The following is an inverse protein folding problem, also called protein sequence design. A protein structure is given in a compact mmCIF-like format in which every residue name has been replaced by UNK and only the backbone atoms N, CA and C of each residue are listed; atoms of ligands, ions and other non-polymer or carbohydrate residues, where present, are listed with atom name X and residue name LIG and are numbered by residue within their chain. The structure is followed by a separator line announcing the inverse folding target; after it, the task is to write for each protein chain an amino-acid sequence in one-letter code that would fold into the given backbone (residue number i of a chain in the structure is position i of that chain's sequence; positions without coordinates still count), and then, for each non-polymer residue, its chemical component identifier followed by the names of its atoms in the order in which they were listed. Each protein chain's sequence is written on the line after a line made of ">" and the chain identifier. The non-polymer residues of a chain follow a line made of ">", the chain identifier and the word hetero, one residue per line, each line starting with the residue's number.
data_IF_940635015981
#
_entry.id   IF_940635015981
#
_cell.length_a   1.000
_cell.length_b   1.000
_cell.length_c   1.000
_cell.angle_alpha   90.00
_cell.angle_beta   90.00
_cell.angle_gamma   90.00
#
_symmetry.space_group_name_H-M   'P 1'
#
loop_
_entity.id
_entity.type
_entity.pdbx_description
1 polymer ?
#
# COMPACT_ATOMS: atom_id res chain seq x y z
N UNK A 1 12.67 -6.18 -18.57
CA UNK A 1 12.31 -5.59 -17.25
C UNK A 1 12.28 -7.41 -16.91
N UNK A 2 13.18 -7.46 -15.39
CA UNK A 2 12.54 -8.74 -15.13
C UNK A 2 11.10 -8.67 -14.01
N UNK A 3 10.43 -10.01 -14.44
CA UNK A 3 9.99 -10.16 -13.55
C UNK A 3 9.77 -10.19 -11.81
N UNK A 4 8.89 -9.85 -10.92
CA UNK A 4 9.38 -9.68 -9.99
C UNK A 4 9.13 -11.02 -9.39
N UNK A 5 9.96 -12.15 -9.08
CA UNK A 5 9.66 -12.80 -8.16
C UNK A 5 10.18 -13.10 -6.76
N UNK A 6 8.86 -13.31 -6.21
CA UNK A 6 8.54 -13.46 -4.57
C UNK A 6 9.50 -14.70 -3.68
N UNK A 7 8.89 -15.93 -4.73
CA UNK A 7 9.34 -17.18 -4.28
C UNK A 7 10.21 -17.62 -3.37
N UNK A 8 11.31 -16.74 -3.56
CA UNK A 8 13.02 -17.07 -2.47
C UNK A 8 12.96 -16.36 -2.07
N UNK A 9 12.79 -15.25 -2.27
CA UNK A 9 12.81 -13.94 -1.30
C UNK A 9 13.14 -14.22 0.38
N UNK A 10 14.06 -14.28 0.98
CA UNK A 10 14.37 -14.22 2.18
C UNK A 10 14.28 -12.93 3.00
N UNK A 11 14.52 -13.08 4.20
CA UNK A 11 14.23 -12.05 5.41
C UNK A 11 15.58 -10.78 4.87
N UNK A 12 17.04 -11.08 4.75
CA UNK A 12 17.93 -10.77 4.40
C UNK A 12 17.95 -9.81 3.54
N UNK A 13 17.45 -10.80 2.02
CA UNK A 13 17.16 -10.25 0.57
C UNK A 13 16.40 -9.00 1.38
N UNK A 14 15.13 -9.27 1.27
CA UNK A 14 14.24 -8.07 1.44
C UNK A 14 14.68 -7.16 2.90
N UNK A 15 15.33 -7.04 3.20
CA UNK A 15 15.52 -6.10 4.44
C UNK A 15 16.72 -5.40 3.58
N UNK A 16 17.94 -6.09 2.83
CA UNK A 16 18.49 -5.04 1.34
C UNK A 16 18.12 -4.69 0.96
N UNK A 17 17.15 -4.68 0.26
CA UNK A 17 16.42 -4.06 -0.85
C UNK A 17 15.91 -3.11 -0.39
N UNK A 18 14.92 -2.98 1.13
CA UNK A 18 14.83 -1.69 1.85
C UNK A 18 15.83 -1.08 2.41
N UNK A 19 16.91 -1.41 2.76
CA UNK A 19 18.22 -0.25 2.67
C UNK A 19 18.70 0.28 1.32
N UNK A 20 18.75 -0.18 0.40
CA UNK A 20 18.58 0.50 -1.08
C UNK A 20 17.68 1.38 -1.30
N UNK A 21 16.25 0.98 -1.09
CA UNK A 21 15.21 1.87 -0.95
C UNK A 21 15.87 3.25 -0.21
N UNK A 22 15.57 2.83 0.93
CA UNK A 22 16.32 4.30 2.04
C UNK A 22 17.38 4.46 1.61
N UNK A 23 18.36 4.39 0.94
CA UNK A 23 19.79 4.66 0.57
C UNK A 23 19.28 5.77 -0.38
N UNK A 24 18.99 5.75 -1.72
CA UNK A 24 19.00 6.22 -2.52
C UNK A 24 17.28 6.85 -2.74
N UNK A 25 16.45 6.73 -2.07
CA UNK A 25 14.90 6.88 -2.71
C UNK A 25 14.34 7.97 -1.25
N UNK A 26 14.14 7.47 -0.22
CA UNK A 26 13.87 7.70 1.42
C UNK A 26 14.71 8.99 2.06
N UNK A 27 13.80 9.99 2.40
CA UNK A 27 14.60 10.92 3.17
C UNK A 27 14.74 12.20 1.91
N UNK A 28 15.11 11.95 0.64
CA UNK A 28 14.66 13.03 -0.10
C UNK A 28 14.00 13.38 -0.59
N UNK A 29 12.67 12.62 -0.56
CA UNK A 29 11.21 12.95 -0.79
C UNK A 29 10.13 13.60 0.10
N UNK A 30 9.38 14.53 -0.22
CA UNK A 30 8.80 15.01 0.50
C UNK A 30 7.58 14.31 0.97
N UNK A 31 7.56 13.03 0.26
CA UNK A 31 6.56 11.62 -0.18
C UNK A 31 6.54 10.82 1.12
N UNK A 32 7.36 10.43 2.05
CA UNK A 32 7.90 10.22 2.90
C UNK A 32 7.15 10.34 4.25
N UNK A 33 7.57 11.98 4.67
CA UNK A 33 6.98 12.54 5.28
C UNK A 33 5.90 13.16 5.22
N UNK A 34 5.21 13.56 4.23
CA UNK A 34 4.25 13.17 3.68
C UNK A 34 3.10 12.31 4.02
N UNK A 35 3.76 10.74 3.95
CA UNK A 35 2.70 9.98 4.45
C UNK A 35 2.70 9.66 5.45
N UNK A 36 3.76 9.49 6.63
CA UNK A 36 3.78 9.74 8.17
C UNK A 36 2.68 10.42 8.42
N UNK A 37 2.78 12.08 8.09
CA UNK A 37 1.74 12.99 8.67
C UNK A 37 0.64 12.46 8.23
N UNK A 38 0.08 11.75 7.11
CA UNK A 38 -1.28 11.30 6.78
C UNK A 38 -1.09 10.23 7.82
N UNK A 39 -0.82 9.19 8.00
CA UNK A 39 -0.72 8.12 9.08
C UNK A 39 -1.63 8.92 10.03
N UNK A 40 -0.70 9.76 11.00
CA UNK A 40 -0.77 10.32 12.15
C UNK A 40 -2.01 11.37 12.33
N UNK A 41 -2.54 11.60 11.00
CA UNK A 41 -4.00 12.49 11.18
C UNK A 41 -4.87 11.77 10.98
N UNK A 42 -4.66 9.81 10.60
CA UNK A 42 -6.00 9.27 10.53
C UNK A 42 -5.79 8.27 11.63
N UNK A 43 -4.92 8.32 12.62
CA UNK A 43 -4.65 7.55 13.50
C UNK A 43 -5.90 8.00 14.62
N UNK A 44 -6.44 6.91 15.27
CA UNK A 44 -7.40 6.78 15.96
C UNK A 44 -8.92 7.50 15.42
N UNK A 45 -9.13 7.87 14.11
CA UNK A 45 -10.32 7.95 13.14
C UNK A 45 -11.00 7.05 12.59
N UNK A 46 -12.44 7.01 13.30
CA UNK A 46 -13.34 6.32 12.17
C UNK A 46 -12.90 6.26 11.13
N UNK A 47 -12.69 4.78 10.44
CA UNK A 47 -13.35 4.73 9.21
C UNK A 47 -13.62 5.26 7.94
N UNK A 48 -15.28 5.92 8.66
CA UNK A 48 -15.59 6.66 7.47
C UNK A 48 -15.31 8.15 7.74
N UNK A 49 -14.82 8.62 8.91
CA UNK A 49 -14.09 9.66 8.85
C UNK A 49 -12.60 9.89 8.11
N UNK A 50 -12.04 8.85 7.91
CA UNK A 50 -10.54 8.27 7.22
C UNK A 50 -11.50 8.84 5.77
N UNK A 51 -12.33 8.38 5.40
CA UNK A 51 -12.96 8.28 3.79
C UNK A 51 -13.45 9.44 3.38
N UNK A 52 -14.15 10.25 4.25
CA UNK A 52 -14.67 12.07 3.99
C UNK A 52 -13.49 12.44 4.07
N UNK A 53 -12.10 12.79 4.73
CA UNK A 53 -10.96 13.23 4.56
C UNK A 53 -10.54 14.06 3.27
N UNK A 54 -10.64 15.52 2.97
CA UNK A 54 -9.58 16.09 2.14
C UNK A 54 -8.38 15.63 2.05
N UNK A 55 -7.48 15.51 3.37
CA UNK A 55 -6.16 14.80 2.93
C UNK A 55 -5.53 14.05 3.02
N UNK A 56 -6.86 12.33 2.49
CA UNK A 56 -6.48 11.56 1.58
C UNK A 56 -5.98 11.89 0.57
N UNK A 57 -7.09 12.73 -0.13
CA UNK A 57 -7.20 12.78 -2.08
C UNK A 57 -5.33 14.09 -2.33
N UNK A 58 -5.13 14.51 -0.95
CA UNK A 58 -3.93 15.48 -0.76
C UNK A 58 -2.70 14.74 -0.95
N UNK A 59 -2.76 14.00 0.40
CA UNK A 59 -1.49 12.77 -0.06
C UNK A 59 -1.43 11.88 -1.42
N UNK A 60 -2.70 11.53 -1.99
CA UNK A 60 -2.46 10.56 -3.20
C UNK A 60 -2.13 11.71 -4.23
N UNK A 61 -2.52 12.93 -4.19
CA UNK A 61 -1.76 14.21 -5.08
C UNK A 61 -0.37 14.34 -4.91
N UNK A 62 -0.04 14.49 -4.09
CA UNK A 62 1.35 14.47 -3.52
C UNK A 62 2.60 13.19 -4.17
N UNK A 63 1.52 11.81 -4.16
CA UNK A 63 2.06 11.00 -4.62
C UNK A 63 1.94 10.70 -6.29
N UNK A 64 1.79 12.06 -6.89
CA UNK A 64 1.25 12.02 -8.43
C UNK A 64 0.50 11.34 -8.82
N UNK A 65 -0.67 11.05 -8.22
CA UNK A 65 -2.25 10.42 -8.44
C UNK A 65 -2.92 11.37 -9.13
N UNK A 66 -2.77 13.02 -9.73
CA UNK A 66 -3.81 14.12 -10.40
C UNK A 66 -5.06 13.77 -10.13
N UNK A 67 -5.49 13.79 -9.06
CA UNK A 67 -7.00 13.95 -8.70
C UNK A 67 -7.76 14.80 -8.39
N UNK A 68 -8.81 15.20 -8.85
CA UNK A 68 -9.65 16.17 -8.71
C UNK A 68 -9.68 16.20 -7.04
N UNK A 69 -9.23 17.60 -6.54
CA UNK A 69 -9.52 18.22 -5.13
C UNK A 69 -10.95 18.56 -4.85
N UNK A 70 -11.50 18.48 -6.07
CA UNK A 70 -13.15 19.09 -5.85
C UNK A 70 -13.92 18.15 -5.59
N UNK A 71 -13.94 16.97 -6.31
CA UNK A 71 -14.58 15.84 -6.79
C UNK A 71 -14.64 14.74 -6.24
N UNK A 72 -12.81 14.56 -5.82
CA UNK A 72 -12.74 13.09 -5.77
C UNK A 72 -13.11 13.09 -4.61
N UNK A 73 -12.65 13.51 -2.80
CA UNK A 73 -13.29 13.75 -1.66
C UNK A 73 -14.86 12.87 -1.73
N UNK A 74 -15.75 13.43 -2.60
CA UNK A 74 -17.15 13.45 -2.00
C UNK A 74 -17.49 12.02 -3.19
N UNK A 75 -16.73 11.05 -3.88
CA UNK A 75 -17.02 10.31 -4.56
C UNK A 75 -16.04 9.29 -3.78
N UNK A 76 -14.50 9.52 -2.93
CA UNK A 76 -14.64 8.20 -2.25
C UNK A 76 -15.02 8.35 -0.87
N UNK A 77 -15.54 9.12 -0.29
CA UNK A 77 -16.95 9.00 0.84
C UNK A 77 -17.85 8.81 0.27
N UNK A 78 -18.49 8.60 -0.84
CA UNK A 78 -19.98 8.13 -1.64
C UNK A 78 -19.44 6.24 -1.49
N UNK A 79 -18.58 6.01 -2.08
CA UNK A 79 -18.43 4.73 -2.06
C UNK A 79 -17.75 3.85 -0.87
N UNK A 80 -17.37 5.08 -0.05
CA UNK A 80 -16.66 3.86 0.90
C UNK A 80 -17.98 3.73 2.07
N UNK A 81 -19.16 4.81 1.62
CA UNK A 81 -20.58 4.68 2.25
C UNK A 81 -21.26 3.80 2.07
N UNK A 82 -21.10 3.59 0.80
CA UNK A 82 -22.25 2.09 0.36
C UNK A 82 -21.07 0.87 0.61
N UNK A 83 -20.14 1.05 0.82
CA UNK A 83 -18.80 -0.06 1.00
C UNK A 83 -18.43 -0.58 2.69
N UNK A 84 -19.02 0.03 3.77
CA UNK A 84 -18.83 1.02 4.64
C UNK A 84 -18.99 -0.56 5.70
N UNK A 85 -19.64 -1.40 5.99
CA UNK A 85 -19.76 -2.88 6.58
C UNK A 85 -18.75 -3.82 5.98
N UNK A 86 -19.00 -3.59 4.85
CA UNK A 86 -17.43 -4.45 4.28
C UNK A 86 -16.16 -3.79 4.58
N UNK A 87 -15.73 -2.73 4.48
CA UNK A 87 -14.75 -2.26 4.98
C UNK A 87 -14.31 -2.39 6.20
N UNK A 88 -15.27 -2.24 7.50
CA UNK A 88 -15.21 -2.23 8.78
C UNK A 88 -15.32 -3.92 8.98
N UNK A 89 -15.46 -5.01 8.29
CA UNK A 89 -15.16 -6.19 8.53
C UNK A 89 -13.67 -6.43 7.92
N UNK A 90 -13.15 -6.01 7.25
CA UNK A 90 -11.64 -5.76 7.16
C UNK A 90 -10.52 -4.92 7.81
N UNK A 91 -11.73 -3.55 8.61
CA UNK A 91 -10.83 -2.68 9.52
C UNK A 91 -9.58 -3.75 11.07
N UNK A 92 -10.12 -4.27 11.30
CA UNK A 92 -9.59 -5.00 12.36
C UNK A 92 -8.19 -6.47 11.69
N UNK A 93 -8.49 -6.46 10.20
CA UNK A 93 -7.18 -7.34 9.66
C UNK A 93 -6.17 -6.71 9.04
N UNK A 94 -5.07 -8.08 9.63
CA UNK A 94 -3.53 -6.82 9.11
C UNK A 94 -3.09 -8.60 7.73
N UNK A 95 -2.23 -7.85 7.09
CA UNK A 95 -1.68 -8.80 5.82
C UNK A 95 -1.10 -10.22 6.43
N UNK A 96 -1.06 -10.32 7.69
CA UNK A 96 -0.29 -11.64 8.15
C UNK A 96 -2.23 -12.85 8.80
N UNK A 97 -3.47 -12.02 8.37
CA UNK A 97 -4.46 -12.67 8.87
C UNK A 97 -4.63 -13.66 7.98
N UNK A 98 -4.72 -15.27 8.43
CA UNK A 98 -4.85 -16.59 7.96
C UNK A 98 -5.86 -16.44 6.99
N UNK A 99 -6.92 -15.53 6.97
CA UNK A 99 -8.58 -15.54 6.06
C UNK A 99 -7.74 -14.88 5.43
N UNK A 100 -7.13 -14.09 5.37
CA UNK A 100 -6.65 -13.16 4.00
C UNK A 100 -6.59 -13.43 2.46
N UNK A 101 -6.30 -14.92 2.87
CA UNK A 101 -6.03 -15.82 1.58
C UNK A 101 -7.37 -15.76 0.87
N UNK A 102 -8.39 -16.43 1.15
CA UNK A 102 -9.71 -16.59 0.82
C UNK A 102 -10.53 -15.18 0.68
N UNK A 103 -10.11 -13.70 1.16
CA UNK A 103 -10.67 -12.67 1.10
C UNK A 103 -10.00 -12.03 -0.31
N UNK A 104 -8.97 -12.71 -0.78
CA UNK A 104 -8.21 -12.11 -2.29
C UNK A 104 -9.77 -11.57 -2.71
N UNK A 105 -9.84 -12.41 -3.57
CA UNK A 105 -11.22 -11.84 -4.85
C UNK A 105 -11.76 -10.74 -4.32
N UNK A 106 -12.10 -10.62 -2.84
CA UNK A 106 -13.34 -9.84 -2.42
C UNK A 106 -12.44 -8.39 -2.37
N UNK A 107 -11.56 -8.48 -1.71
CA UNK A 107 -10.10 -6.89 -1.99
C UNK A 107 -9.75 -6.63 -3.29
N UNK A 108 -9.85 -7.85 -4.23
CA UNK A 108 -9.66 -7.36 -5.74
C UNK A 108 -10.95 -6.50 -6.03
N UNK A 109 -11.83 -6.80 -5.61
CA UNK A 109 -13.61 -6.47 -6.45
C UNK A 109 -13.47 -4.91 -5.50
N UNK A 110 -14.01 -4.65 -4.76
CA UNK A 110 -13.20 -3.51 -3.71
C UNK A 110 -12.42 -2.72 -4.64
N UNK A 111 -11.29 -3.15 -5.06
CA UNK A 111 -10.96 -1.77 -5.76
C UNK A 111 -11.00 -1.65 -7.11
N UNK A 112 -11.76 -2.50 -8.22
CA UNK A 112 -11.82 -2.26 -8.90
C UNK A 112 -13.47 -1.36 -9.08
N UNK A 113 -13.89 -2.07 -7.81
CA UNK A 113 -15.34 -1.19 -8.11
C UNK A 113 -15.10 0.67 -7.22
N UNK A 114 -13.77 1.06 -6.39
CA UNK A 114 -13.74 2.15 -6.59
C UNK A 114 -13.34 2.73 -7.47
N UNK A 115 -12.48 1.73 -8.73
CA UNK A 115 -11.87 2.69 -10.04
C UNK A 115 -13.40 2.80 -10.74
N UNK A 116 -14.28 2.04 -10.96
CA UNK A 116 -15.57 2.08 -11.34
C UNK A 116 -16.62 3.63 -11.05
N UNK A 117 -16.56 3.08 -9.57
CA UNK A 117 -17.14 4.53 -9.11
C UNK A 117 -16.63 5.83 -9.29
N UNK A 118 -15.41 5.85 -8.63
CA UNK A 118 -14.77 7.71 -9.24
C UNK A 118 -14.76 7.75 -11.07
N UNK A 119 -14.43 6.97 -11.47
CA UNK A 119 -14.35 6.97 -12.79
C UNK A 119 -15.82 7.32 -13.71
N UNK A 120 -17.60 6.83 -13.02
CA UNK A 120 -18.53 7.31 -13.43
C UNK A 120 -18.69 8.99 -12.56
N UNK A 121 -17.92 9.05 -11.56
CA UNK A 121 -18.40 10.27 -10.99
C UNK A 121 -17.59 11.14 -11.98
N UNK A 122 -16.74 11.29 -13.25
CA UNK A 122 -15.88 11.74 -14.10
C UNK A 122 -14.53 11.97 -13.37
N UNK A 123 -14.07 11.62 -12.83
CA UNK A 123 -12.37 11.58 -12.29
C UNK A 123 -11.89 10.39 -13.06
N UNK A 124 -11.06 10.77 -14.42
CA UNK A 124 -10.45 9.27 -15.32
C UNK A 124 -9.43 8.99 -14.66
N UNK A 125 -8.53 9.62 -13.85
CA UNK A 125 -7.32 9.61 -13.63
C UNK A 125 -7.22 8.67 -12.16
N UNK A 126 -8.46 7.83 -11.34
CA UNK A 126 -8.61 7.15 -10.87
C UNK A 126 -7.87 5.86 -11.71
N UNK A 127 -6.96 5.24 -11.23
CA UNK A 127 -6.55 4.08 -11.94
C UNK A 127 -6.10 2.97 -11.12
N UNK A 128 -5.30 1.70 -10.98
CA UNK A 128 -5.03 0.90 -10.25
C UNK A 128 -4.06 1.53 -9.05
N UNK A 129 -2.86 2.02 -9.60
CA UNK A 129 -2.42 2.89 -8.37
C UNK A 129 -2.82 4.01 -7.62
N UNK A 130 -4.22 4.30 -8.04
CA UNK A 130 -4.45 5.75 -7.14
C UNK A 130 -5.35 4.96 -6.13
N UNK A 131 -6.59 3.56 -6.78
CA UNK A 131 -7.40 3.01 -5.64
C UNK A 131 -6.33 2.12 -4.97
N UNK A 132 -5.51 1.43 -5.25
CA UNK A 132 -4.18 0.78 -4.45
C UNK A 132 -4.21 1.99 -3.15
N UNK A 133 -3.73 2.89 -3.40
CA UNK A 133 -3.12 3.86 -2.72
C UNK A 133 -4.12 4.44 -1.33
N UNK A 134 -5.60 4.50 -1.86
CA UNK A 134 -6.46 5.27 -1.26
C UNK A 134 -7.04 4.09 -0.05
N UNK A 135 -7.15 2.60 -1.18
CA UNK A 135 -7.49 0.94 0.48
C UNK A 135 -6.58 1.26 1.03
N UNK A 136 -4.94 1.53 0.83
CA UNK A 136 -4.10 1.25 1.82
C UNK A 136 -4.02 2.81 2.64
N UNK A 137 -4.41 3.88 2.82
CA UNK A 137 -4.42 4.93 3.43
C UNK A 137 -5.49 4.98 3.99
N UNK A 138 -6.89 3.99 3.58
CA UNK A 138 -8.03 3.76 4.53
C UNK A 138 -7.69 2.49 5.71
N UNK A 139 -6.65 1.58 5.63
CA UNK A 139 -6.93 0.66 6.08
C UNK A 139 -5.07 -0.47 5.58
N UNK A 140 -4.25 0.99 6.34
CA UNK A 140 -2.83 0.62 6.30
C UNK A 140 -2.36 -0.81 6.52
N UNK A 141 -2.60 -1.62 7.63
CA UNK A 141 -1.75 -2.78 7.76
C UNK A 141 -2.80 -4.21 6.85
N UNK A 142 -3.59 -3.49 6.20
CA UNK A 142 -4.48 -5.09 5.13
C UNK A 142 -3.51 -4.60 3.56
N UNK A 143 -4.04 -3.52 3.20
CA UNK A 143 -3.70 -2.95 2.09
C UNK A 143 -2.50 -2.48 1.59
N UNK A 144 -1.86 -3.74 0.59
CA UNK A 144 -0.42 -3.15 -0.41
C UNK A 144 -0.66 -2.76 -0.85
N UNK A 145 -0.16 -1.34 -1.33
CA UNK A 145 0.24 -0.37 -3.02
C UNK A 145 0.39 -1.19 -4.01
N UNK A 146 -0.25 -0.74 -5.04
CA UNK A 146 -0.06 -1.84 -6.36
C UNK A 146 0.11 -0.77 -7.65
N UNK A 147 1.38 0.10 -7.74
CA UNK A 147 1.94 1.00 -8.96
C UNK A 147 2.06 0.58 -10.06
N UNK A 148 2.05 1.32 -10.83
CA UNK A 148 1.97 0.98 -12.34
C UNK A 148 3.30 -0.09 -12.71
N UNK A 149 4.55 0.44 -12.37
CA UNK A 149 5.54 -0.15 -12.75
C UNK A 149 5.90 -1.55 -11.73
N UNK A 150 4.71 -1.37 -10.59
CA UNK A 150 5.10 -2.79 -9.80
C UNK A 150 4.16 -3.77 -10.93
N UNK A 151 2.82 -3.31 -10.98
CA UNK A 151 1.48 -4.25 -12.28
C UNK A 151 2.30 -4.90 -13.51
N UNK A 152 3.52 -4.38 -13.80
CA UNK A 152 4.12 -4.77 -15.12
C UNK A 152 4.78 -5.60 -14.48
N UNK A 153 5.47 -6.15 -13.79
CA UNK A 153 6.16 -7.19 -13.29
C UNK A 153 5.15 -7.87 -12.13
N UNK A 154 4.13 -7.69 -11.84
CA UNK A 154 3.04 -8.83 -10.50
C UNK A 154 1.59 -9.45 -11.67
N UNK A 155 0.96 -10.17 -10.62
CA UNK A 155 -0.43 -10.37 -11.12
C UNK A 155 -0.83 -9.42 -11.90
N UNK A 156 -2.03 -10.03 -13.32
CA UNK A 156 -3.29 -9.14 -13.60
C UNK A 156 -4.08 -8.37 -13.02
N UNK A 157 -4.66 -9.19 -11.46
CA UNK A 157 -5.24 -8.72 -10.77
C UNK A 157 -5.00 -8.23 -9.72
N UNK A 158 -5.92 -7.28 -8.70
CA UNK A 158 -4.86 -6.68 -7.30
C UNK A 158 -5.25 -7.53 -6.73
N UNK A 159 -6.40 -8.60 -6.37
CA UNK A 159 -6.75 -9.49 -5.89
C UNK A 159 -6.17 -10.61 -6.07
N UNK A 160 -5.42 -11.32 -6.65
CA UNK A 160 -4.24 -11.69 -6.89
C UNK A 160 -2.76 -11.45 -6.51
N UNK A 161 -2.58 -9.98 -6.69
CA UNK A 161 -1.74 -9.26 -5.87
C UNK A 161 -1.29 -9.49 -4.42
N UNK A 162 -2.44 -9.06 -4.05
CA UNK A 162 -3.03 -8.56 -2.78
C UNK A 162 -2.21 -10.41 -2.06
N UNK A 163 -2.90 -11.57 -2.66
CA UNK A 163 -2.55 -12.64 -2.41
C UNK A 163 -1.15 -12.95 -2.27
N UNK A 164 -0.32 -12.64 -3.11
CA UNK A 164 1.31 -12.83 -3.31
C UNK A 164 1.60 -12.31 -2.23
N UNK A 165 1.24 -10.86 -1.95
CA UNK A 165 1.74 -10.23 -1.19
C UNK A 165 1.71 -10.83 0.66
N UNK A 166 0.36 -11.22 1.30
CA UNK A 166 0.08 -12.10 2.24
C UNK A 166 0.92 -13.43 1.85
N UNK A 167 1.38 -14.13 0.96
CA UNK A 167 2.08 -15.64 1.27
C UNK A 167 3.48 -14.82 1.67
N UNK A 168 3.79 -13.88 0.73
CA UNK A 168 5.19 -13.22 1.00
C UNK A 168 5.21 -12.63 2.82
N UNK A 169 4.46 -11.74 3.13
CA UNK A 169 4.60 -11.61 4.60
C UNK A 169 4.52 -12.80 5.36
N UNK A 170 3.49 -13.42 5.27
CA UNK A 170 3.90 -15.00 6.00
C UNK A 170 4.96 -15.47 5.94
N UNK A 171 5.89 -15.82 5.07
CA UNK A 171 7.17 -16.34 4.59
C UNK A 171 8.22 -15.69 5.70
N UNK A 172 7.96 -13.93 5.29
CA UNK A 172 9.36 -13.48 6.29
C UNK A 172 8.72 -13.48 7.66
N UNK A 173 7.50 -13.65 8.07
CA UNK A 173 7.56 -13.67 9.55
C UNK A 173 7.42 -14.54 9.93
N UNK A 174 7.20 -15.40 9.38
CA UNK A 174 7.96 -17.60 9.68
C UNK A 174 9.66 -17.43 10.00
N UNK A 175 10.46 -16.77 8.78
CA UNK A 175 11.86 -16.63 9.02
C UNK A 175 12.12 -15.79 10.42
N UNK A 176 11.41 -14.88 10.46
CA UNK A 176 11.85 -14.03 11.76
C UNK A 176 11.36 -13.99 13.27
N UNK A 177 10.31 -15.35 13.23
CA UNK A 177 9.52 -15.45 14.45
C UNK A 177 8.77 -14.78 15.38
N UNK A 178 8.76 -13.61 14.83
CA UNK A 178 8.42 -12.36 15.27
C UNK A 178 6.98 -12.26 14.86
N UNK A 179 6.12 -11.34 15.97
CA UNK A 179 4.65 -10.54 15.56
C UNK A 179 4.93 -9.70 14.70
N UNK A 180 3.95 -9.43 14.07
CA UNK A 180 3.66 -8.37 13.14
C UNK A 180 4.08 -6.97 13.54
N UNK A 181 4.21 -6.84 14.71
CA UNK A 181 4.27 -4.93 16.06
C UNK A 181 5.79 -5.29 15.79
N UNK A 182 6.27 -6.13 16.37
CA UNK A 182 7.35 -6.51 16.58
C UNK A 182 9.00 -6.31 15.52
N UNK A 183 7.87 -7.18 14.10
CA UNK A 183 8.97 -7.12 13.09
C UNK A 183 8.75 -6.06 12.14
N UNK A 184 7.73 -4.60 12.16
CA UNK A 184 7.53 -3.86 11.75
C UNK A 184 8.26 -2.52 12.71
N UNK A 185 8.58 -2.70 14.35
CA UNK A 185 9.84 -2.06 15.05
C UNK A 185 10.59 -2.30 14.55
N UNK A 186 11.30 -3.73 14.44
CA UNK A 186 12.78 -4.43 14.19
C UNK A 186 13.02 -3.82 12.75
N UNK A 187 12.40 -3.55 11.59
CA UNK A 187 12.67 -2.59 10.66
C UNK A 187 12.78 -1.86 10.62
N UNK A 188 11.83 -0.53 11.55
CA UNK A 188 12.12 0.73 11.56
C UNK A 188 13.24 0.81 12.22
N UNK A 189 14.04 0.38 13.19
CA UNK A 189 15.38 0.40 13.79
C UNK A 189 16.28 0.28 12.89
N UNK A 190 16.16 -1.11 11.93
CA UNK A 190 17.22 -1.33 11.25
C UNK A 190 17.20 -0.45 10.05
N UNK A 191 16.16 0.26 9.45
CA UNK A 191 16.30 1.05 8.51
C UNK A 191 16.42 2.68 8.72
N UNK A 192 16.86 2.75 10.41
CA UNK A 192 16.72 4.37 11.00
C UNK A 192 15.93 5.32 10.92
N UNK A 193 14.46 4.63 10.50
CA UNK A 193 13.25 5.70 10.24
C UNK A 193 13.02 5.80 11.80
N UNK A 194 12.13 6.99 11.50
CA UNK A 194 11.81 8.27 12.72
C UNK A 194 10.55 7.68 12.93
N UNK A 195 9.67 7.01 12.31
CA UNK A 195 8.35 6.52 12.71
C UNK A 195 8.10 4.64 11.74
N UNK A 196 7.12 4.12 12.52
CA UNK A 196 6.77 3.32 12.36
C UNK A 196 5.45 2.74 11.42
N UNK A 197 6.50 2.23 9.74
CA UNK A 197 5.44 2.07 9.01
C UNK A 197 4.53 0.67 9.56
N UNK A 198 3.75 0.58 8.42
CA UNK A 198 2.91 -0.79 8.29
C UNK A 198 3.69 -1.70 7.28
N UNK A 199 3.68 -3.15 7.50
CA UNK A 199 4.66 -3.91 6.78
C UNK A 199 4.22 -4.06 5.26
N UNK A 200 2.55 -3.42 4.80
CA UNK A 200 2.45 -2.98 3.55
C UNK A 200 2.74 -2.13 2.78
N UNK A 201 3.76 -1.12 3.55
CA UNK A 201 4.29 -0.12 3.33
C UNK A 201 5.52 -0.43 2.90
N UNK A 202 6.05 -1.54 3.73
CA UNK A 202 7.51 -2.18 3.44
C UNK A 202 7.78 -3.03 2.21
N UNK A 203 6.47 -3.15 1.97
CA UNK A 203 6.16 -4.79 0.78
C UNK A 203 6.38 -3.61 -0.07
N UNK A 204 5.79 -2.60 -0.25
CA UNK A 204 5.54 -1.11 -1.30
C UNK A 204 6.88 -0.51 -1.43
N UNK A 205 7.58 -0.69 -0.42
CA UNK A 205 9.25 0.15 -0.52
C UNK A 205 10.05 -0.66 -1.39
N UNK A 206 9.68 -2.06 -1.24
CA UNK A 206 10.80 -3.42 -1.60
C UNK A 206 9.88 -3.67 -3.27
N UNK A 207 9.28 -3.54 -3.09
CA UNK A 207 8.61 -3.72 -4.57
C UNK A 207 8.82 -2.99 -6.00
N UNK A 208 8.77 -1.45 -5.41
CA UNK A 208 9.50 -0.75 -6.41
C UNK A 208 10.56 -0.60 -6.35
N UNK A 209 11.49 -0.58 -5.33
CA UNK A 209 12.89 -0.36 -5.19
C UNK A 209 13.68 -1.64 -6.35
N UNK A 210 12.57 -2.87 -6.63
CA UNK A 210 13.14 -3.99 -7.13
C UNK A 210 12.56 -3.54 -8.95
N UNK A 211 11.91 -2.75 -8.95
CA UNK A 211 10.81 -2.76 -9.88
C UNK A 211 11.69 -1.18 -11.16
N UNK A 212 11.94 -0.60 -9.98
CA UNK A 212 12.40 0.63 -10.73
C UNK A 212 13.80 1.45 -10.35
N UNK A 213 14.03 0.74 -8.79
CA UNK A 213 14.89 1.47 -8.15
C UNK A 213 16.58 0.72 -8.32
N UNK A 214 16.44 -0.28 -8.89
CA UNK A 214 17.80 -1.06 -9.59
C UNK A 214 18.10 -0.21 -10.86
N UNK A 215 16.99 -0.28 -11.49
CA UNK A 215 17.50 0.35 -12.71
C UNK A 215 17.72 1.55 -12.82
N UNK A 216 17.31 2.68 -11.95
CA UNK A 216 17.17 4.17 -11.85
C UNK A 216 18.87 4.16 -10.96
N UNK A 217 19.54 3.03 -10.88
CA UNK A 217 20.71 2.97 -9.92
C UNK A 217 21.65 2.79 -10.85
N UNK A 218 21.33 1.71 -11.62
CA UNK A 218 22.29 1.42 -12.82
C UNK A 218 22.83 2.33 -13.85
N UNK A 219 21.98 3.16 -13.98
CA UNK A 219 21.84 4.56 -15.30
C UNK A 219 22.56 5.71 -14.65
N UNK A 220 23.09 5.44 -13.32
CA UNK A 220 23.78 7.05 -12.66
C UNK A 220 25.32 6.39 -12.92
#
# INVERSE_FOLDING_TARGET
>A
MALLTWADLSWDDFVAGLEGYRDHFSGKSREDETYIGCLTLMEGRPLRARAEGRELVDVLNRWACRLSSVKTPGLIAGWAHDHMTRLEEFEPLTLLDAELAAHADELGSLHDDLIAHVKAGGVLNMGDAAASKTLHLLIPDLFVMWDREIKRSAPEGYGDYQREMHELALRLAAETELPIGELETQLQRRLGYRARKPLTKYLDEYNWFEAVGREQLARR
#
